data_IF_273060625369
#
_entry.id   IF_273060625369
#
_cell.length_a   1.000
_cell.length_b   1.000
_cell.length_c   1.000
_cell.angle_alpha   90.00
_cell.angle_beta   90.00
_cell.angle_gamma   90.00
#
_symmetry.space_group_name_H-M   'P 1'
#
loop_
_entity.id
_entity.type
_entity.pdbx_description
1 polymer ?
#
# COMPACT_ATOMS: atom_id res chain seq x y z
N UNK A 1 -6.80 -76.67 -54.11
CA UNK A 1 -8.42 -77.36 -54.45
C UNK A 1 -8.70 -75.52 -54.62
N UNK A 2 -8.81 -74.37 -55.71
CA UNK A 2 -10.06 -73.94 -55.48
C UNK A 2 -10.66 -74.13 -56.77
N UNK A 3 -12.14 -74.05 -56.87
CA UNK A 3 -12.56 -72.87 -57.32
C UNK A 3 -14.77 -72.62 -57.04
N UNK A 4 -15.31 -71.74 -57.18
CA UNK A 4 -14.90 -71.23 -58.04
C UNK A 4 -15.50 -69.61 -57.18
N UNK A 5 -15.79 -68.77 -58.07
CA UNK A 5 -16.22 -67.43 -57.88
C UNK A 5 -17.66 -67.02 -58.72
N UNK A 6 -18.41 -66.49 -58.43
CA UNK A 6 -19.50 -65.43 -59.49
C UNK A 6 -20.12 -64.24 -58.94
N UNK A 7 -19.51 -63.88 -60.36
CA UNK A 7 -19.78 -61.85 -60.25
C UNK A 7 -21.28 -61.03 -60.26
N UNK A 8 -20.98 -60.23 -59.23
CA UNK A 8 -21.53 -59.05 -59.31
C UNK A 8 -23.56 -58.92 -59.53
N UNK A 9 -23.95 -57.97 -58.63
CA UNK A 9 -24.81 -57.02 -59.31
C UNK A 9 -24.86 -56.01 -58.20
N UNK A 10 -24.66 -54.44 -58.41
CA UNK A 10 -24.77 -53.76 -57.85
C UNK A 10 -26.17 -52.91 -58.15
N UNK A 11 -26.85 -52.73 -57.59
CA UNK A 11 -28.14 -51.98 -57.18
C UNK A 11 -28.64 -51.35 -56.20
N UNK A 12 -27.90 -49.94 -55.89
CA UNK A 12 -29.13 -48.94 -55.39
C UNK A 12 -30.06 -49.43 -54.36
N UNK A 13 -30.14 -48.92 -52.76
CA UNK A 13 -30.93 -48.31 -52.08
C UNK A 13 -30.43 -48.75 -50.78
N UNK A 14 -29.84 -47.74 -49.95
CA UNK A 14 -29.39 -47.71 -48.92
C UNK A 14 -29.81 -46.23 -48.10
N UNK A 15 -30.56 -45.21 -48.29
CA UNK A 15 -30.78 -43.93 -47.57
C UNK A 15 -29.87 -44.02 -46.35
N UNK A 16 -28.55 -44.26 -45.82
CA UNK A 16 -28.49 -43.57 -44.70
C UNK A 16 -28.57 -42.96 -43.67
N UNK A 17 -30.00 -42.54 -43.71
CA UNK A 17 -30.15 -41.13 -42.75
C UNK A 17 -29.29 -40.76 -41.63
N UNK A 18 -28.46 -39.93 -41.91
CA UNK A 18 -27.27 -39.06 -40.61
C UNK A 18 -28.59 -38.77 -40.08
N UNK A 19 -28.73 -38.91 -38.24
CA UNK A 19 -30.03 -37.86 -37.59
C UNK A 19 -29.86 -36.51 -37.84
N UNK A 20 -30.65 -35.48 -37.64
CA UNK A 20 -30.44 -34.68 -37.80
C UNK A 20 -29.69 -34.38 -36.11
N UNK A 21 -29.29 -32.85 -35.72
CA UNK A 21 -28.73 -32.11 -34.67
C UNK A 21 -29.66 -32.36 -33.59
N UNK A 22 -30.93 -32.49 -33.42
CA UNK A 22 -32.32 -32.54 -33.06
C UNK A 22 -32.44 -33.91 -32.01
N UNK A 23 -31.91 -35.02 -32.68
CA UNK A 23 -32.34 -36.28 -32.36
C UNK A 23 -31.21 -36.78 -31.51
N UNK A 24 -30.06 -35.91 -31.09
CA UNK A 24 -28.78 -36.31 -30.24
C UNK A 24 -29.29 -35.77 -29.03
N UNK A 25 -30.23 -34.88 -28.44
CA UNK A 25 -30.49 -33.81 -27.28
C UNK A 25 -30.88 -35.21 -26.33
N UNK A 26 -31.74 -36.37 -26.88
CA UNK A 26 -32.27 -37.32 -25.39
C UNK A 26 -30.83 -38.30 -25.17
N UNK A 27 -30.37 -38.75 -26.20
CA UNK A 27 -29.35 -39.38 -25.83
C UNK A 27 -28.05 -38.89 -25.10
N UNK A 28 -27.47 -37.68 -25.24
CA UNK A 28 -26.80 -36.84 -24.57
C UNK A 28 -27.66 -36.55 -22.66
N UNK A 29 -28.30 -36.60 -22.78
CA UNK A 29 -29.30 -36.33 -21.40
C UNK A 29 -29.16 -37.46 -21.07
N UNK A 30 -29.62 -38.59 -21.52
CA UNK A 30 -29.41 -39.82 -21.19
C UNK A 30 -28.04 -40.42 -20.73
N UNK A 31 -27.17 -40.29 -21.44
CA UNK A 31 -25.68 -40.11 -20.82
C UNK A 31 -25.49 -39.71 -19.61
N UNK A 32 -25.93 -38.53 -19.44
CA UNK A 32 -25.65 -37.38 -18.41
C UNK A 32 -26.29 -38.05 -17.44
N UNK A 33 -27.68 -38.38 -17.71
CA UNK A 33 -28.37 -39.08 -16.50
C UNK A 33 -28.33 -40.48 -16.09
N UNK A 34 -27.59 -41.09 -16.81
CA UNK A 34 -27.17 -42.31 -16.50
C UNK A 34 -25.48 -42.01 -15.75
N UNK A 35 -24.49 -41.22 -16.38
CA UNK A 35 -23.75 -41.15 -15.60
C UNK A 35 -23.46 -40.22 -14.20
N UNK A 36 -24.91 -39.75 -14.30
CA UNK A 36 -25.04 -38.92 -12.86
C UNK A 36 -25.57 -40.14 -11.99
N UNK A 37 -26.44 -40.62 -12.50
CA UNK A 37 -27.06 -42.03 -11.51
C UNK A 37 -26.10 -42.94 -11.38
N UNK A 38 -25.11 -43.25 -11.87
CA UNK A 38 -24.39 -44.19 -11.52
C UNK A 38 -23.16 -43.65 -10.99
N UNK A 39 -23.00 -42.10 -10.56
CA UNK A 39 -21.90 -41.33 -9.55
C UNK A 39 -22.80 -40.82 -8.31
N UNK A 40 -24.30 -40.94 -8.48
CA UNK A 40 -24.69 -40.94 -7.36
C UNK A 40 -25.12 -42.30 -6.92
N UNK A 41 -25.30 -43.32 -7.46
CA UNK A 41 -25.05 -44.86 -7.18
C UNK A 41 -23.48 -45.16 -6.35
N UNK A 42 -22.79 -44.92 -7.10
CA UNK A 42 -21.49 -45.29 -6.64
C UNK A 42 -21.01 -44.58 -5.20
N UNK A 43 -21.56 -42.85 -5.12
CA UNK A 43 -21.53 -42.33 -4.01
C UNK A 43 -22.50 -42.73 -3.08
N UNK A 44 -23.64 -43.24 -3.09
CA UNK A 44 -24.21 -44.11 -2.36
C UNK A 44 -23.91 -45.37 -1.68
N UNK A 45 -22.91 -46.08 -2.65
CA UNK A 45 -22.84 -47.42 -1.31
C UNK A 45 -21.09 -47.67 -0.46
N UNK A 46 -20.71 -46.17 -0.44
CA UNK A 46 -19.49 -45.73 0.21
C UNK A 46 -20.00 -44.89 1.45
N UNK A 47 -21.50 -44.83 1.86
CA UNK A 47 -21.59 -43.84 3.29
C UNK A 47 -20.05 -43.91 4.34
N UNK A 48 -18.99 -43.62 4.42
CA UNK A 48 -18.41 -42.89 5.28
C UNK A 48 -19.03 -41.69 5.67
N UNK A 49 -19.61 -42.03 6.73
CA UNK A 49 -20.25 -41.05 7.11
C UNK A 49 -19.34 -39.70 7.52
N UNK A 50 -20.27 -38.34 7.88
CA UNK A 50 -19.46 -37.08 7.90
C UNK A 50 -18.00 -37.02 8.47
N UNK A 51 -17.13 -37.09 7.84
CA UNK A 51 -16.23 -37.45 7.79
C UNK A 51 -15.30 -36.11 8.83
N UNK A 52 -14.80 -36.10 9.90
CA UNK A 52 -14.46 -35.27 11.39
C UNK A 52 -13.19 -34.96 10.59
N UNK A 53 -13.12 -34.01 9.91
CA UNK A 53 -11.53 -33.57 9.43
C UNK A 53 -11.05 -32.86 10.33
N UNK A 54 -9.78 -33.20 10.83
CA UNK A 54 -8.42 -31.99 11.56
C UNK A 54 -7.88 -31.64 10.78
N UNK A 55 -7.11 -30.67 11.29
CA UNK A 55 -6.21 -29.98 10.28
C UNK A 55 -5.97 -28.33 10.85
N UNK A 56 -4.86 -27.58 10.00
CA UNK A 56 -4.97 -26.37 10.42
C UNK A 56 -5.00 -25.56 9.20
N UNK A 57 -5.23 -24.22 9.95
CA UNK A 57 -5.01 -23.32 7.99
C UNK A 57 -4.02 -21.74 8.50
N UNK A 58 -3.43 -21.06 7.62
CA UNK A 58 -2.65 -19.88 8.15
C UNK A 58 -3.35 -19.20 7.06
N UNK A 59 -2.58 -18.17 7.07
CA UNK A 59 -3.02 -16.87 5.80
C UNK A 59 -1.64 -15.80 5.91
N UNK A 60 -1.49 -15.97 4.21
CA UNK A 60 -0.06 -15.45 4.36
C UNK A 60 -0.22 -14.70 3.47
N UNK A 61 0.33 -13.38 3.39
CA UNK A 61 -0.53 -12.02 2.45
C UNK A 61 -1.55 -12.08 2.08
N UNK A 62 -1.35 -12.68 0.77
CA UNK A 62 -3.10 -12.59 0.13
C UNK A 62 -3.44 -13.82 -0.08
N UNK A 63 -2.99 -15.42 0.64
CA UNK A 63 -3.24 -16.50 0.49
C UNK A 63 -3.76 -17.33 2.13
N UNK A 64 -4.94 -17.81 1.83
CA UNK A 64 -5.24 -18.81 2.82
C UNK A 64 -5.07 -19.80 2.65
N UNK A 65 -4.17 -20.84 3.25
CA UNK A 65 -4.05 -22.29 3.33
C UNK A 65 -4.18 -23.04 3.93
N UNK A 66 -5.34 -24.33 3.77
CA UNK A 66 -5.89 -25.07 4.83
C UNK A 66 -5.13 -26.29 4.29
N UNK A 67 -4.33 -26.95 5.55
CA UNK A 67 -3.54 -27.95 5.42
C UNK A 67 -4.57 -29.36 6.41
N UNK A 68 -5.10 -30.28 5.73
CA UNK A 68 -5.76 -31.29 6.49
C UNK A 68 -4.81 -32.76 6.91
N UNK A 69 -5.08 -32.74 8.10
CA UNK A 69 -4.30 -34.17 8.56
C UNK A 69 -4.78 -35.05 7.53
N UNK A 70 -3.74 -35.76 6.99
CA UNK A 70 -3.91 -37.07 6.14
C UNK A 70 -3.70 -38.56 6.98
N UNK A 71 -4.77 -39.28 6.73
CA UNK A 71 -4.98 -40.33 7.22
C UNK A 71 -3.39 -41.17 6.69
N UNK A 72 -2.63 -42.45 7.65
CA UNK A 72 -1.54 -42.93 6.57
C UNK A 72 -2.01 -43.42 5.88
N UNK A 73 -1.91 -43.30 4.25
CA UNK A 73 -2.49 -44.35 3.67
C UNK A 73 -1.95 -44.82 2.27
N UNK A 74 -1.54 -45.28 1.36
CA UNK A 74 -1.17 -45.62 0.29
C UNK A 74 -1.44 -44.48 -0.58
N UNK A 75 -0.73 -43.72 -1.50
CA UNK A 75 -1.21 -43.14 -2.64
C UNK A 75 -1.86 -43.82 -3.77
N UNK A 76 -2.96 -43.58 -3.84
CA UNK A 76 -3.76 -43.86 -5.50
C UNK A 76 -4.72 -45.47 -4.45
N UNK A 77 -4.24 -45.67 -3.48
CA UNK A 77 -5.22 -46.42 -2.79
C UNK A 77 -6.62 -46.28 -2.88
N UNK A 78 -7.88 -47.35 -2.69
CA UNK A 78 -9.28 -46.92 -2.67
C UNK A 78 -9.45 -46.41 -1.58
N UNK A 79 -9.14 -46.65 -0.21
CA UNK A 79 -9.26 -45.79 0.81
C UNK A 79 -8.84 -44.36 0.32
N UNK A 80 -7.52 -43.74 -0.37
CA UNK A 80 -7.16 -42.81 -0.46
C UNK A 80 -8.01 -41.92 -1.42
N UNK A 81 -8.73 -42.37 -2.17
CA UNK A 81 -9.35 -41.67 -3.17
C UNK A 81 -10.92 -41.50 -2.78
N UNK A 82 -11.48 -42.60 -1.46
CA UNK A 82 -12.65 -42.46 -0.69
C UNK A 82 -12.12 -41.35 0.27
N UNK A 83 -11.26 -40.99 0.91
CA UNK A 83 -10.48 -39.96 1.40
C UNK A 83 -10.73 -38.53 0.88
N UNK A 84 -10.28 -38.65 -0.13
CA UNK A 84 -9.97 -37.74 -1.19
C UNK A 84 -11.29 -37.56 -1.62
N UNK A 85 -12.16 -37.90 -1.77
CA UNK A 85 -13.86 -37.65 -2.35
C UNK A 85 -14.33 -36.75 -1.55
N UNK A 86 -14.64 -37.47 0.01
CA UNK A 86 -15.08 -37.11 1.31
C UNK A 86 -14.47 -35.42 1.40
N UNK A 87 -13.23 -35.35 1.35
CA UNK A 87 -12.62 -33.89 1.43
C UNK A 87 -13.07 -33.10 -0.20
N UNK A 88 -13.15 -33.43 -0.88
CA UNK A 88 -13.65 -32.44 -2.19
C UNK A 88 -15.34 -32.24 -1.85
N UNK A 89 -15.89 -32.99 -1.24
CA UNK A 89 -17.67 -32.86 -0.73
C UNK A 89 -18.09 -32.31 0.32
N UNK A 90 -17.00 -32.74 1.33
CA UNK A 90 -17.43 -32.11 2.69
C UNK A 90 -16.67 -30.77 2.75
N UNK A 91 -15.31 -30.26 2.39
CA UNK A 91 -14.36 -29.15 2.50
C UNK A 91 -14.45 -28.15 1.00
N UNK A 92 -13.61 -28.68 -0.31
CA UNK A 92 -13.65 -27.88 -1.04
C UNK A 92 -14.94 -27.22 -1.74
N UNK A 93 -15.71 -28.38 -2.23
CA UNK A 93 -17.18 -27.92 -2.70
C UNK A 93 -17.93 -26.78 -1.95
N UNK A 94 -18.03 -26.79 -0.69
CA UNK A 94 -18.72 -25.78 0.61
C UNK A 94 -17.71 -24.11 0.17
N UNK A 95 -16.50 -24.25 0.15
CA UNK A 95 -15.86 -23.23 -0.19
C UNK A 95 -16.22 -22.40 -1.61
N UNK A 96 -16.26 -23.44 -2.50
CA UNK A 96 -16.56 -22.88 -4.00
C UNK A 96 -18.40 -22.14 -3.71
N UNK A 97 -19.58 -22.72 -2.93
CA UNK A 97 -20.56 -22.36 -2.55
C UNK A 97 -20.54 -21.08 -1.83
N UNK A 98 -19.73 -21.03 -0.63
CA UNK A 98 -19.27 -19.50 -0.50
C UNK A 98 -18.89 -18.79 -1.14
N UNK A 99 -18.02 -18.86 -2.26
CA UNK A 99 -17.55 -18.18 -3.29
C UNK A 99 -19.24 -17.53 -3.76
N UNK A 100 -19.52 -18.74 -4.25
CA UNK A 100 -20.93 -18.21 -5.02
C UNK A 100 -21.70 -16.87 -4.13
N UNK A 101 -21.98 -17.39 -3.07
CA UNK A 101 -22.76 -16.83 -1.87
C UNK A 101 -22.72 -15.25 -1.99
N UNK A 102 -21.18 -15.30 -2.00
CA UNK A 102 -20.21 -13.75 -2.09
C UNK A 102 -20.39 -13.13 -3.25
N UNK A 103 -20.86 -13.65 -4.44
CA UNK A 103 -21.22 -13.37 -6.02
C UNK A 103 -19.96 -13.35 -6.58
N UNK A 104 -19.08 -14.46 -6.61
CA UNK A 104 -18.00 -14.28 -7.13
C UNK A 104 -18.53 -15.75 -8.54
N UNK A 105 -18.04 -15.10 -9.52
CA UNK A 105 -18.04 -15.85 -10.62
C UNK A 105 -17.00 -16.72 -11.02
N UNK A 106 -17.31 -18.06 -10.77
CA UNK A 106 -16.37 -19.55 -10.80
C UNK A 106 -16.13 -19.83 -11.88
N UNK A 107 -15.45 -20.23 -12.64
CA UNK A 107 -14.76 -20.23 -14.00
C UNK A 107 -13.39 -21.74 -13.78
N UNK A 108 -13.49 -22.90 -14.52
CA UNK A 108 -12.51 -23.41 -14.94
C UNK A 108 -11.29 -22.78 -14.68
N UNK A 109 -10.42 -23.62 -13.94
CA UNK A 109 -8.61 -22.78 -14.15
C UNK A 109 -8.00 -23.31 -15.64
N UNK A 110 -8.16 -22.36 -16.30
CA UNK A 110 -7.18 -23.36 -17.97
C UNK A 110 -6.08 -22.89 -18.14
N UNK A 111 -5.42 -21.67 -17.23
CA UNK A 111 -4.04 -21.29 -17.39
C UNK A 111 -3.21 -22.63 -16.44
N UNK A 112 -2.42 -22.44 -15.26
CA UNK A 112 -1.20 -22.60 -14.50
C UNK A 112 -1.60 -24.23 -13.20
N UNK A 113 -2.59 -24.07 -13.20
CA UNK A 113 -3.01 -24.70 -12.10
C UNK A 113 -4.57 -25.68 -13.08
N UNK A 114 -4.10 -26.95 -13.91
CA UNK A 114 -5.23 -27.68 -14.66
C UNK A 114 -5.38 -28.74 -13.86
N UNK A 115 -5.22 -28.90 -12.63
CA UNK A 115 -5.96 -30.24 -12.24
C UNK A 115 -8.02 -29.96 -11.98
N UNK A 116 -8.62 -30.67 -12.79
CA UNK A 116 -9.94 -30.90 -12.37
C UNK A 116 -10.79 -30.17 -11.61
N UNK A 117 -10.45 -30.26 -10.54
CA UNK A 117 -11.10 -29.44 -9.47
C UNK A 117 -10.69 -28.05 -8.88
N UNK A 118 -9.40 -27.61 -9.31
CA UNK A 118 -8.95 -25.93 -9.37
C UNK A 118 -9.75 -25.32 -10.32
N UNK A 119 -10.47 -24.32 -9.44
CA UNK A 119 -10.84 -22.72 -9.88
C UNK A 119 -10.26 -21.71 -9.85
N UNK A 120 -10.57 -20.97 -10.88
CA UNK A 120 -10.57 -19.50 -10.73
C UNK A 120 -12.01 -18.68 -10.59
N UNK A 121 -11.81 -18.06 -9.53
CA UNK A 121 -12.66 -17.10 -9.14
C UNK A 121 -12.60 -15.60 -9.66
N UNK A 122 -13.42 -14.70 -9.43
CA UNK A 122 -13.29 -13.37 -9.87
C UNK A 122 -15.07 -12.30 -8.98
N UNK A 123 -14.60 -11.30 -8.84
CA UNK A 123 -15.32 -10.21 -8.19
C UNK A 123 -15.19 -8.85 -8.65
N UNK A 124 -15.50 -8.43 -9.73
CA UNK A 124 -15.48 -7.38 -10.36
C UNK A 124 -13.65 -7.23 -10.45
N UNK A 125 -12.49 -6.53 -9.65
CA UNK A 125 -11.05 -6.78 -10.39
C UNK A 125 -10.56 -7.44 -9.53
N UNK A 126 -11.39 -8.17 -8.35
CA UNK A 126 -10.47 -8.74 -7.03
C UNK A 126 -10.46 -10.27 -7.81
N UNK A 127 -9.69 -11.08 -8.01
CA UNK A 127 -9.37 -12.56 -8.57
C UNK A 127 -8.80 -13.83 -7.45
N UNK A 128 -9.23 -14.79 -7.57
CA UNK A 128 -8.57 -15.96 -6.56
C UNK A 128 -8.57 -17.06 -7.71
N UNK A 129 -7.53 -17.85 -7.33
CA UNK A 129 -7.45 -19.23 -7.28
C UNK A 129 -7.81 -20.16 -6.45
N UNK A 130 -8.47 -21.06 -6.11
CA UNK A 130 -8.73 -21.75 -5.32
C UNK A 130 -7.90 -23.37 -5.90
N UNK A 131 -6.98 -23.91 -5.01
CA UNK A 131 -6.19 -24.85 -5.70
C UNK A 131 -5.98 -26.57 -4.76
N UNK A 132 -6.26 -27.78 -5.46
CA UNK A 132 -6.43 -28.35 -4.42
C UNK A 132 -4.79 -28.93 -4.70
N UNK A 133 -4.18 -29.53 -3.37
CA UNK A 133 -2.95 -30.33 -3.40
C UNK A 133 -2.85 -31.82 -2.51
N UNK A 134 -3.38 -32.74 -2.85
CA UNK A 134 -3.18 -33.87 -2.27
C UNK A 134 -3.75 -34.13 -0.67
N UNK A 135 -4.99 -33.29 -0.69
CA UNK A 135 -5.19 -33.18 0.75
C UNK A 135 -4.88 -31.89 1.35
N UNK A 136 -4.66 -30.92 0.84
CA UNK A 136 -4.29 -29.03 1.40
C UNK A 136 -5.16 -28.48 0.40
N UNK A 137 -5.82 -27.35 0.51
CA UNK A 137 -6.61 -26.41 -0.38
C UNK A 137 -5.65 -24.76 0.13
N UNK A 138 -5.64 -24.00 -1.59
CA UNK A 138 -4.97 -23.11 -1.34
C UNK A 138 -5.78 -21.77 -1.82
N UNK A 139 -6.12 -21.07 -1.33
CA UNK A 139 -6.84 -19.82 -2.03
C UNK A 139 -6.41 -18.56 -2.09
N UNK A 140 -5.64 -18.16 -3.42
CA UNK A 140 -4.90 -17.68 -3.74
C UNK A 140 -5.33 -15.97 -3.99
N UNK A 141 -5.48 -15.28 -3.29
CA UNK A 141 -6.11 -13.98 -4.15
C UNK A 141 -5.15 -12.93 -4.94
N UNK A 142 -5.54 -12.05 -5.88
CA UNK A 142 -4.94 -10.98 -6.46
C UNK A 142 -5.44 -9.86 -7.06
N UNK A 143 -5.04 -8.88 -7.76
CA UNK A 143 -5.55 -7.98 -8.08
C UNK A 143 -4.58 -7.18 -9.54
N UNK A 144 -5.12 -6.95 -10.31
CA UNK A 144 -4.99 -6.15 -11.62
C UNK A 144 -4.83 -4.84 -11.72
N UNK A 145 -5.21 -4.02 -10.54
CA UNK A 145 -5.59 -2.79 -10.92
C UNK A 145 -4.53 -1.95 -10.43
N UNK A 146 -3.96 -2.37 -9.64
CA UNK A 146 -2.01 -1.73 -8.86
C UNK A 146 -1.31 -3.14 -8.65
N UNK A 147 -0.79 -3.17 -10.10
CA UNK A 147 0.45 -4.31 -10.03
C UNK A 147 1.71 -3.58 -10.50
N UNK A 148 2.22 -2.88 -10.35
CA UNK A 148 3.25 -1.95 -10.70
C UNK A 148 4.61 -2.96 -11.24
N UNK A 149 5.22 -4.23 -10.56
CA UNK A 149 5.56 -4.98 -10.33
C UNK A 149 6.15 -5.96 -11.69
N UNK A 150 4.71 -6.81 -11.43
CA UNK A 150 3.96 -7.71 -12.00
C UNK A 150 2.56 -7.51 -12.97
N UNK A 151 2.37 -6.54 -14.15
CA UNK A 151 1.18 -6.01 -14.79
C UNK A 151 1.33 -7.23 -15.92
N UNK A 152 2.38 -7.88 -16.06
CA UNK A 152 2.25 -9.12 -17.58
C UNK A 152 1.25 -10.27 -16.68
N UNK A 153 1.61 -10.39 -15.77
CA UNK A 153 0.57 -11.41 -14.85
C UNK A 153 -0.51 -11.11 -14.39
N UNK A 154 -1.36 -9.90 -14.87
CA UNK A 154 -2.57 -9.28 -14.28
C UNK A 154 -2.15 -8.91 -12.40
N UNK A 155 -1.00 -9.14 -12.18
CA UNK A 155 -0.73 -8.88 -10.51
C UNK A 155 -0.71 -10.09 -9.76
N UNK A 156 -1.23 -11.14 -10.48
CA UNK A 156 -0.95 -12.64 -9.96
C UNK A 156 0.13 -12.98 -8.89
N UNK A 157 1.53 -12.70 -9.64
CA UNK A 157 2.95 -12.98 -8.88
C UNK A 157 3.61 -11.79 -8.46
N UNK A 158 2.72 -10.25 -8.23
CA UNK A 158 2.74 -9.51 -7.58
C UNK A 158 3.46 -10.02 -5.87
N UNK A 159 4.14 -8.90 -5.62
CA UNK A 159 4.43 -9.45 -4.23
C UNK A 159 3.98 -8.11 -3.18
N UNK A 160 3.89 -9.02 -2.12
CA UNK A 160 3.02 -7.49 -0.91
C UNK A 160 1.57 -7.48 -1.64
N UNK A 161 0.79 -8.24 -1.99
CA UNK A 161 -0.72 -7.63 -2.55
C UNK A 161 -1.74 -7.51 -1.84
N UNK A 162 -1.44 -7.50 -0.47
CA UNK A 162 -2.55 -6.85 0.24
C UNK A 162 -1.82 -5.14 0.64
N UNK A 163 -0.60 -4.86 0.86
CA UNK A 163 -0.88 -3.46 0.82
C UNK A 163 -0.87 -2.77 -0.43
N UNK A 164 -0.61 -3.60 -2.20
CA UNK A 164 -0.92 -2.80 -3.17
C UNK A 164 -2.20 -2.66 -4.03
N UNK A 165 -3.13 -3.58 -3.29
CA UNK A 165 -4.66 -3.86 -3.36
C UNK A 165 -5.37 -2.45 -2.54
N UNK A 166 -5.88 -2.07 -3.60
CA UNK A 166 -7.13 -0.81 -3.10
C UNK A 166 -7.90 -1.36 -2.15
N UNK A 167 -8.12 -0.17 -1.45
CA UNK A 167 -8.90 -0.73 -0.01
C UNK A 167 -10.03 -1.52 0.65
N UNK A 168 -11.20 -1.27 -0.96
CA UNK A 168 -12.27 -1.77 -0.99
C UNK A 168 -12.13 -3.11 -1.42
N UNK A 169 -11.28 -3.71 -2.31
CA UNK A 169 -10.94 -4.69 -2.91
C UNK A 169 -10.07 -5.87 -1.77
N UNK A 170 -9.40 -5.49 -0.83
CA UNK A 170 -8.64 -5.49 0.37
C UNK A 170 -9.69 -6.38 1.19
N UNK A 171 -10.75 -5.20 1.84
CA UNK A 171 -11.97 -5.33 2.57
C UNK A 171 -12.34 -6.58 2.42
N UNK A 172 -12.74 -6.86 0.93
CA UNK A 172 -13.62 -8.05 0.31
C UNK A 172 -13.15 -9.34 0.18
N UNK A 173 -11.47 -9.12 -0.17
CA UNK A 173 -10.68 -10.50 0.34
C UNK A 173 -10.74 -10.77 1.52
N UNK A 174 -10.22 -9.70 2.65
CA UNK A 174 -10.69 -10.39 3.93
C UNK A 174 -11.69 -10.73 4.50
N UNK A 175 -13.08 -10.44 4.38
CA UNK A 175 -14.30 -10.98 4.22
C UNK A 175 -14.51 -12.32 3.85
N UNK A 176 -14.08 -12.84 2.77
CA UNK A 176 -13.94 -13.74 1.96
C UNK A 176 -13.35 -14.82 2.52
N UNK A 177 -12.03 -14.63 3.24
CA UNK A 177 -11.29 -15.63 4.26
C UNK A 177 -11.73 -15.91 5.31
N UNK A 178 -12.45 -14.76 5.95
CA UNK A 178 -13.18 -14.76 7.29
C UNK A 178 -14.07 -15.50 7.36
N UNK A 179 -14.92 -15.62 6.36
CA UNK A 179 -16.10 -16.57 5.97
C UNK A 179 -15.50 -17.90 5.41
N UNK A 180 -14.96 -18.07 4.71
CA UNK A 180 -14.00 -19.48 4.99
C UNK A 180 -13.32 -20.47 6.08
N UNK A 181 -12.70 -19.44 6.30
CA UNK A 181 -11.61 -19.48 8.11
C UNK A 181 -13.51 -20.12 9.21
N UNK A 182 -14.24 -19.01 9.37
CA UNK A 182 -15.04 -19.39 10.30
C UNK A 182 -15.87 -20.80 9.90
N UNK A 183 -16.10 -20.89 8.36
CA UNK A 183 -16.86 -22.13 8.27
C UNK A 183 -16.22 -23.50 8.66
N UNK A 184 -14.58 -23.15 8.49
CA UNK A 184 -13.97 -24.13 8.79
C UNK A 184 -14.22 -24.52 10.51
N UNK A 185 -13.89 -23.72 10.83
CA UNK A 185 -14.04 -23.67 12.42
C UNK A 185 -15.27 -24.12 12.95
N UNK A 186 -16.78 -23.93 12.08
CA UNK A 186 -17.46 -24.39 12.75
C UNK A 186 -18.03 -25.79 12.58
N UNK A 187 -17.12 -26.56 11.20
CA UNK A 187 -17.71 -27.48 11.17
C UNK A 187 -16.84 -28.50 11.33
N UNK A 188 -15.54 -27.72 11.75
CA UNK A 188 -14.52 -29.27 11.55
C UNK A 188 -13.47 -28.78 12.29
N UNK A 189 -12.40 -29.69 13.21
CA UNK A 189 -11.34 -29.42 14.11
C UNK A 189 -10.18 -28.69 13.37
N UNK A 190 -10.26 -27.88 12.74
CA UNK A 190 -9.23 -27.31 11.24
C UNK A 190 -9.15 -25.90 12.67
N UNK A 191 -8.11 -25.77 13.10
CA UNK A 191 -7.27 -24.32 13.56
C UNK A 191 -6.66 -24.04 13.20
N UNK A 192 -6.35 -22.15 13.36
CA UNK A 192 -5.63 -21.47 12.63
C UNK A 192 -4.10 -22.17 13.70
N UNK A 193 -2.92 -22.09 12.61
CA UNK A 193 -1.56 -22.15 12.74
C UNK A 193 -1.01 -21.02 13.22
N UNK A 194 -0.96 -20.85 14.68
CA UNK A 194 -0.42 -19.93 15.07
C UNK A 194 1.32 -19.72 15.11
N UNK A 195 1.90 -20.83 15.19
CA UNK A 195 3.39 -21.16 14.73
C UNK A 195 3.69 -20.37 13.31
N UNK A 196 3.02 -20.56 12.51
CA UNK A 196 3.12 -19.86 11.20
C UNK A 196 2.70 -18.42 10.64
N UNK A 197 2.11 -17.58 11.91
CA UNK A 197 1.49 -16.52 11.71
C UNK A 197 2.50 -15.51 11.88
N UNK A 198 2.60 -14.70 10.91
CA UNK A 198 3.89 -13.44 11.26
C UNK A 198 4.02 -12.74 12.83
N UNK A 199 5.10 -13.11 13.38
CA UNK A 199 4.69 -11.93 14.38
C UNK A 199 4.65 -10.41 14.53
N UNK A 200 4.36 -9.63 12.96
CA UNK A 200 4.08 -8.40 12.34
C UNK A 200 2.72 -8.40 13.40
N UNK A 201 2.50 -7.12 12.99
CA UNK A 201 0.68 -6.84 13.03
C UNK A 201 0.32 -6.70 11.77
N UNK A 202 -0.81 -7.50 11.01
CA UNK A 202 -1.15 -7.53 10.21
C UNK A 202 -2.21 -8.52 10.19
N UNK A 203 -2.85 -8.56 8.54
CA UNK A 203 -4.04 -9.98 7.88
C UNK A 203 -3.08 -11.30 8.32
N UNK A 204 -3.16 -12.12 8.85
CA UNK A 204 -2.69 -13.80 9.17
C UNK A 204 -1.72 -13.36 10.09
N UNK A 205 -1.13 -12.07 10.86
CA UNK A 205 -0.83 -11.78 11.41
C UNK A 205 -1.40 -11.53 13.01
N UNK A 206 0.04 -10.83 14.06
CA UNK A 206 -1.09 -10.08 15.30
C UNK A 206 -2.02 -9.49 15.07
N UNK A 207 -3.03 -9.23 15.68
CA UNK A 207 -3.71 -7.54 15.99
C UNK A 207 -2.98 -7.16 16.95
N UNK A 208 -3.17 -5.65 16.79
CA UNK A 208 -2.44 -4.52 17.77
C UNK A 208 -2.59 -4.90 19.39
N UNK A 209 -3.69 -5.71 19.17
CA UNK A 209 -3.62 -6.08 21.06
C UNK A 209 -3.15 -7.08 21.47
N UNK A 210 -3.28 -8.13 20.25
CA UNK A 210 -2.28 -8.91 20.87
C UNK A 210 -0.89 -8.85 20.91
N UNK A 211 -0.42 -7.98 19.84
CA UNK A 211 1.23 -7.52 19.50
C UNK A 211 1.25 -6.37 20.79
N UNK A 212 0.82 -5.52 21.42
CA UNK A 212 0.67 -4.78 22.65
C UNK A 212 1.03 -5.47 23.55
N UNK A 213 -0.30 -6.56 23.97
CA UNK A 213 0.66 -7.50 25.04
C UNK A 213 2.01 -8.30 25.29
N UNK A 214 1.95 -8.28 24.16
CA UNK A 214 3.51 -9.39 23.87
C UNK A 214 4.59 -8.12 23.64
N UNK A 215 4.43 -6.78 23.55
CA UNK A 215 5.83 -6.20 23.54
C UNK A 215 5.43 -5.25 24.56
N UNK A 216 4.55 -4.80 25.21
CA UNK A 216 5.11 -3.50 26.55
C UNK A 216 5.03 -4.76 27.90
N UNK A 217 4.64 -5.70 27.72
CA UNK A 217 4.24 -6.62 29.21
C UNK A 217 3.38 -5.79 30.09
N UNK A 218 2.71 -6.25 31.36
CA UNK A 218 2.39 -5.60 31.88
C UNK A 218 2.64 -4.30 32.76
N UNK A 219 2.94 -3.00 31.71
CA UNK A 219 2.82 -1.75 32.52
C UNK A 219 1.66 -1.44 33.58
N UNK A 220 2.13 -1.76 34.52
CA UNK A 220 1.44 -1.52 35.92
C UNK A 220 1.19 0.55 35.42
N UNK A 221 -0.01 0.67 35.89
CA UNK A 221 -0.08 2.34 35.80
C UNK A 221 0.03 3.22 36.68
N UNK A 222 1.16 2.45 37.26
CA UNK A 222 1.74 3.81 38.10
C UNK A 222 2.50 5.01 37.76
N UNK A 223 2.39 5.47 38.53
CA UNK A 223 3.12 7.10 38.61
C UNK A 223 3.64 7.50 37.21
N UNK A 224 2.52 7.50 36.25
CA UNK A 224 3.11 8.34 35.38
C UNK A 224 3.39 10.02 35.17
N UNK A 225 4.66 10.14 35.34
CA UNK A 225 4.15 12.06 35.17
C UNK A 225 3.54 12.35 34.45
N UNK A 226 3.05 13.82 35.10
CA UNK A 226 2.09 14.24 35.10
C UNK A 226 1.81 15.72 33.14
N UNK A 227 3.57 15.35 32.79
CA UNK A 227 4.14 16.24 31.78
C UNK A 227 3.53 15.18 30.49
N UNK A 228 3.96 13.53 30.92
CA UNK A 228 3.45 12.51 29.75
C UNK A 228 1.99 12.46 29.81
N UNK A 229 1.28 12.70 30.37
CA UNK A 229 -0.20 12.30 30.46
C UNK A 229 -0.94 13.72 29.63
N UNK A 230 -0.92 14.51 29.87
CA UNK A 230 -1.55 15.64 29.45
C UNK A 230 -1.30 15.94 27.64
N UNK A 231 -2.55 16.06 27.28
CA UNK A 231 -3.25 16.24 26.51
C UNK A 231 -3.03 17.15 25.72
N UNK A 232 -3.56 17.34 24.60
CA UNK A 232 -3.66 18.98 23.64
C UNK A 232 -4.31 19.81 24.22
N UNK A 233 -5.87 19.65 24.69
CA UNK A 233 -6.61 20.11 25.37
C UNK A 233 -6.97 20.13 26.84
N UNK A 234 -5.40 19.96 27.54
CA UNK A 234 -5.09 20.32 28.73
C UNK A 234 -5.43 19.31 30.21
N UNK A 235 -6.36 18.09 29.37
CA UNK A 235 -6.80 17.24 30.23
C UNK A 235 -5.80 15.78 30.37
N UNK A 236 -6.08 15.14 31.49
CA UNK A 236 -5.10 13.80 31.37
C UNK A 236 -5.84 12.86 31.08
N UNK A 237 -4.99 12.04 30.12
CA UNK A 237 -5.14 11.12 29.16
C UNK A 237 -4.75 9.73 30.07
N UNK A 238 -6.10 8.68 30.19
CA UNK A 238 -5.50 7.59 31.05
C UNK A 238 -5.35 6.18 29.85
N UNK A 239 -5.26 4.95 30.28
CA UNK A 239 -4.93 3.91 29.45
C UNK A 239 -7.12 3.45 29.41
N UNK A 240 -6.87 3.71 27.84
CA UNK A 240 -8.59 3.16 27.35
C UNK A 240 -8.88 4.35 26.94
N UNK A 241 -8.30 5.48 27.50
CA UNK A 241 -9.48 6.43 27.01
C UNK A 241 -9.59 6.89 25.49
N UNK A 242 -10.50 7.45 25.03
CA UNK A 242 -10.58 7.15 23.13
C UNK A 242 -10.14 9.01 22.93
N UNK A 243 -9.60 9.04 22.25
CA UNK A 243 -8.33 9.83 21.99
C UNK A 243 -8.42 10.55 20.58
N UNK A 244 -8.70 11.98 20.00
CA UNK A 244 -8.74 12.50 18.88
C UNK A 244 -7.26 12.74 18.65
N UNK A 245 -6.31 12.41 17.24
CA UNK A 245 -5.16 13.13 17.08
C UNK A 245 -5.30 13.36 15.56
N UNK A 246 -4.58 14.43 14.95
CA UNK A 246 -4.37 14.25 13.45
C UNK A 246 -3.21 13.49 12.90
N UNK A 247 -3.41 12.69 11.76
CA UNK A 247 -2.09 12.25 10.97
C UNK A 247 -1.41 13.29 10.43
N UNK A 248 -0.02 12.66 10.01
CA UNK A 248 0.84 13.66 9.07
C UNK A 248 0.31 14.52 8.31
N UNK A 249 -0.69 14.11 7.67
CA UNK A 249 -1.52 14.60 6.21
C UNK A 249 -2.14 15.51 7.14
N UNK A 250 -2.66 15.84 8.17
CA UNK A 250 -3.63 16.86 8.76
C UNK A 250 -4.99 16.24 9.24
N UNK A 251 -5.00 14.96 8.88
CA UNK A 251 -6.32 14.51 8.83
C UNK A 251 -6.97 13.69 10.26
N UNK A 252 -8.48 13.85 10.17
CA UNK A 252 -8.20 13.68 11.99
C UNK A 252 -8.56 11.83 11.96
N UNK A 253 -7.69 11.33 13.17
CA UNK A 253 -7.69 9.94 13.53
C UNK A 253 -8.50 9.91 14.77
N UNK A 254 -8.99 8.78 15.35
CA UNK A 254 -9.58 8.32 16.49
C UNK A 254 -9.16 6.92 17.13
N UNK A 255 -8.99 6.81 18.36
CA UNK A 255 -8.63 5.46 18.56
C UNK A 255 -8.16 5.29 19.95
N UNK A 256 -8.16 4.51 20.99
CA UNK A 256 -7.85 3.62 22.07
C UNK A 256 -6.54 4.37 22.81
N UNK A 257 -6.35 4.72 23.31
CA UNK A 257 -4.70 5.43 24.20
C UNK A 257 -4.26 4.20 24.97
N UNK A 258 -2.94 3.82 24.69
CA UNK A 258 -2.46 3.22 25.81
C UNK A 258 -1.15 3.45 26.02
N UNK A 259 -0.25 3.95 27.04
CA UNK A 259 0.23 4.18 27.63
C UNK A 259 1.69 3.64 27.06
N UNK A 260 2.59 4.66 26.34
CA UNK A 260 4.40 3.91 26.06
C UNK A 260 5.03 4.82 26.99
N UNK A 261 6.50 4.24 26.56
CA UNK A 261 7.31 5.21 27.25
C UNK A 261 7.38 6.87 27.13
N UNK A 262 8.14 7.73 27.66
CA UNK A 262 7.86 9.08 28.19
C UNK A 262 6.18 9.61 28.24
N UNK A 263 6.38 10.58 27.16
CA UNK A 263 5.41 11.76 26.47
C UNK A 263 4.45 10.75 25.11
N UNK A 264 4.92 9.35 25.08
CA UNK A 264 4.55 8.98 23.77
C UNK A 264 3.40 7.35 24.57
N UNK A 265 2.22 7.75 23.15
CA UNK A 265 1.38 7.11 23.23
C UNK A 265 0.94 5.82 22.23
N UNK A 266 0.77 4.94 22.59
CA UNK A 266 0.17 4.08 21.65
C UNK A 266 -1.49 4.37 21.21
N UNK A 267 -1.91 4.96 20.41
CA UNK A 267 -3.20 4.92 19.68
C UNK A 267 -3.74 3.66 18.76
N UNK A 268 -4.47 2.89 19.12
CA UNK A 268 -5.16 1.75 18.44
C UNK A 268 -6.18 2.47 17.44
N UNK A 269 -6.26 2.07 16.14
CA UNK A 269 -6.81 3.12 15.52
C UNK A 269 -8.33 1.89 14.54
N UNK A 270 -7.76 0.48 14.54
CA UNK A 270 -8.26 -0.61 14.35
C UNK A 270 -7.42 -2.12 15.15
N UNK A 271 -8.04 -2.97 14.12
CA UNK A 271 -7.61 -4.52 14.51
C UNK A 271 -6.40 -4.41 14.22
N UNK A 272 -5.92 -4.27 13.57
CA UNK A 272 -4.25 -4.26 12.74
C UNK A 272 -3.42 -2.93 12.25
N UNK A 273 -3.69 -1.85 13.13
CA UNK A 273 -3.92 -0.28 12.56
C UNK A 273 -3.75 0.21 14.38
N UNK A 274 -2.54 0.87 14.07
CA UNK A 274 -1.71 1.86 15.57
C UNK A 274 -1.18 2.79 14.99
N UNK A 275 -1.36 4.10 16.12
CA UNK A 275 0.17 5.28 16.06
C UNK A 275 0.84 5.22 17.34
N UNK A 276 1.75 5.79 17.00
CA UNK A 276 2.43 6.68 18.18
C UNK A 276 2.64 8.09 18.21
N UNK A 277 1.65 8.42 19.57
CA UNK A 277 1.90 9.53 19.11
C UNK A 277 2.41 10.49 20.82
N UNK A 278 2.84 11.62 20.76
CA UNK A 278 2.85 12.48 21.82
C UNK A 278 1.51 12.84 22.45
N UNK A 279 1.59 13.06 24.01
CA UNK A 279 0.48 12.95 24.32
C UNK A 279 0.10 14.58 24.18
N UNK A 280 0.83 15.63 24.17
CA UNK A 280 0.29 16.98 23.16
C UNK A 280 -0.23 17.04 22.12
N UNK A 281 -0.34 16.41 21.33
CA UNK A 281 -0.95 15.99 20.00
C UNK A 281 -2.31 15.16 20.28
N UNK A 282 -2.40 14.67 21.54
CA UNK A 282 -3.79 14.04 21.81
C UNK A 282 -5.01 14.82 22.37
N UNK A 283 -6.28 14.60 21.65
CA UNK A 283 -7.21 15.61 22.37
C UNK A 283 -8.24 14.58 22.85
N UNK A 284 -8.99 14.49 24.13
CA UNK A 284 -9.89 14.06 24.74
C UNK A 284 -11.20 14.33 24.32
N UNK A 285 -11.42 15.74 23.93
CA UNK A 285 -12.40 16.21 23.32
C UNK A 285 -12.42 15.76 21.99
N UNK A 286 -13.34 15.57 21.50
CA UNK A 286 -13.62 15.66 19.89
C UNK A 286 -13.60 17.04 19.43
N UNK A 287 -12.24 17.25 18.19
CA UNK A 287 -12.30 18.71 17.66
C UNK A 287 -13.62 19.13 16.95
N UNK A 288 -14.27 19.92 17.04
CA UNK A 288 -15.28 20.95 16.68
C UNK A 288 -15.77 20.66 14.95
N UNK A 289 -14.14 20.30 14.10
CA UNK A 289 -14.38 20.08 12.98
C UNK A 289 -13.98 18.73 12.13
N UNK A 290 -14.30 17.72 12.31
CA UNK A 290 -13.81 16.49 12.23
C UNK A 290 -13.37 16.23 10.58
N UNK A 291 -14.10 16.94 9.60
CA UNK A 291 -13.86 17.13 8.60
C UNK A 291 -13.07 18.19 8.04
N UNK A 292 -12.61 18.38 8.44
CA UNK A 292 -11.84 20.48 8.63
C UNK A 292 -10.54 19.25 8.84
N UNK A 293 -9.32 19.22 7.83
CA UNK A 293 -7.71 18.74 7.99
C UNK A 293 -6.86 20.14 8.51
N UNK A 294 -6.08 19.56 9.51
CA UNK A 294 -5.67 20.07 10.26
C UNK A 294 -4.21 20.52 9.01
N UNK A 295 -4.04 20.89 8.18
CA UNK A 295 -2.87 20.87 7.24
C UNK A 295 -2.64 22.34 6.25
N UNK A 296 -3.01 23.58 7.64
CA UNK A 296 -2.62 24.71 7.11
C UNK A 296 -1.32 24.87 6.23
N UNK A 297 -0.22 24.93 7.19
CA UNK A 297 0.97 24.72 6.95
C UNK A 297 1.51 23.90 5.13
N UNK A 298 0.98 23.02 4.88
CA UNK A 298 1.10 22.22 3.55
C UNK A 298 0.39 23.20 2.59
N UNK A 299 -1.06 23.11 2.87
CA UNK A 299 -1.60 24.00 1.90
C UNK A 299 -1.04 25.32 1.86
N UNK A 300 -0.68 26.54 2.49
CA UNK A 300 -0.07 26.99 2.34
C UNK A 300 1.23 26.90 1.13
N UNK A 301 2.32 26.41 1.68
CA UNK A 301 3.49 26.30 1.36
C UNK A 301 3.21 25.59 -0.20
N UNK A 302 2.17 24.79 -0.52
CA UNK A 302 1.70 24.16 -2.18
C UNK A 302 1.11 25.31 -3.16
N UNK A 303 0.44 26.05 -2.16
CA UNK A 303 -0.27 27.17 -2.81
C UNK A 303 1.02 28.55 -3.30
N UNK A 304 1.83 28.34 -2.37
CA UNK A 304 2.81 29.52 -2.67
C UNK A 304 4.12 28.72 -4.17
N UNK A 305 4.14 27.70 -3.74
CA UNK A 305 5.34 26.89 -4.50
C UNK A 305 4.30 26.62 -5.83
N UNK A 306 3.21 26.80 -6.17
CA UNK A 306 2.53 26.69 -7.47
C UNK A 306 2.21 28.27 -7.59
N UNK A 307 2.17 29.19 -7.24
CA UNK A 307 2.12 30.85 -7.37
C UNK A 307 3.63 30.63 -8.12
N UNK A 308 4.69 30.45 -7.50
CA UNK A 308 6.09 30.68 -7.73
C UNK A 308 5.82 30.12 -9.01
N UNK A 309 5.61 28.67 -9.38
CA UNK A 309 5.37 28.16 -10.82
C UNK A 309 5.07 29.18 -12.06
N UNK A 310 3.77 29.56 -11.20
CA UNK A 310 2.90 30.24 -12.24
C UNK A 310 3.41 31.23 -12.82
N UNK A 311 4.50 32.45 -11.79
CA UNK A 311 5.10 33.21 -12.46
C UNK A 311 6.12 33.14 -13.18
N UNK A 312 7.49 32.08 -12.61
CA UNK A 312 8.11 31.03 -13.47
C UNK A 312 7.55 30.80 -15.00
N UNK A 313 6.85 30.40 -15.22
CA UNK A 313 6.19 30.10 -16.60
C UNK A 313 5.44 31.20 -17.18
N UNK A 314 5.29 32.34 -16.83
CA UNK A 314 4.68 33.77 -16.72
C UNK A 314 3.31 33.96 -17.31
N UNK A 315 2.67 32.69 -16.36
CA UNK A 315 1.19 32.76 -15.55
C UNK A 315 1.28 33.98 -14.79
N UNK A 316 0.87 35.27 -14.91
CA UNK A 316 1.18 36.20 -13.99
C UNK A 316 -0.17 36.36 -13.21
N UNK A 317 -1.29 36.14 -14.03
CA UNK A 317 -2.66 36.66 -13.29
C UNK A 317 -2.87 35.63 -12.65
N UNK A 318 -2.51 34.15 -12.50
CA UNK A 318 -2.89 32.81 -12.23
C UNK A 318 -1.76 32.88 -10.56
N UNK A 319 -1.08 33.70 -10.61
CA UNK A 319 0.17 33.35 -9.76
C UNK A 319 -0.34 34.96 -8.82
N UNK A 320 -0.82 35.81 -9.29
CA UNK A 320 -1.76 36.99 -8.38
C UNK A 320 -3.17 36.69 -7.72
N UNK A 321 -3.76 35.95 -8.46
CA UNK A 321 -4.78 35.06 -7.73
C UNK A 321 -4.72 34.55 -6.94
N UNK A 322 -3.40 33.12 -6.89
CA UNK A 322 -2.77 32.75 -5.69
C UNK A 322 -2.61 33.58 -4.37
N UNK A 323 -1.32 34.73 -4.56
CA UNK A 323 -0.89 34.98 -3.93
C UNK A 323 -2.13 36.03 -2.96
N UNK A 324 -3.30 36.64 -3.50
CA UNK A 324 -4.36 37.01 -2.65
C UNK A 324 -4.82 36.15 -1.88
N UNK A 325 -5.00 34.61 -2.47
CA UNK A 325 -5.56 34.06 -1.36
C UNK A 325 -4.83 33.39 -0.27
N UNK A 326 -3.80 33.56 -1.03
CA UNK A 326 -2.82 33.34 0.34
C UNK A 326 -2.85 34.46 1.20
N UNK A 327 -2.69 35.37 1.34
CA UNK A 327 -2.73 36.73 2.06
C UNK A 327 -4.17 36.48 2.60
N UNK A 328 -5.26 36.17 2.39
CA UNK A 328 -6.74 36.26 2.55
C UNK A 328 -6.75 35.52 3.73
N UNK A 329 -6.31 33.96 3.30
CA UNK A 329 -6.30 32.85 4.17
C UNK A 329 -5.14 33.06 5.70
N UNK A 330 -4.05 32.96 5.17
CA UNK A 330 -3.07 33.04 6.30
C UNK A 330 -2.01 34.31 6.59
N UNK A 331 -2.83 35.30 6.07
CA UNK A 331 -1.51 36.87 6.06
C UNK A 331 0.08 36.74 5.97
N UNK A 332 -0.04 35.98 5.01
CA UNK A 332 1.47 35.98 4.60
C UNK A 332 1.61 36.18 3.16
N UNK A 333 2.40 36.77 2.81
CA UNK A 333 3.52 36.95 1.17
C UNK A 333 4.87 36.22 1.28
N UNK A 334 5.31 35.87 1.80
CA UNK A 334 6.34 35.08 1.96
C UNK A 334 6.29 33.96 1.03
N UNK A 335 7.54 33.86 0.11
CA UNK A 335 8.07 32.96 -1.12
C UNK A 335 8.27 31.74 -0.17
N UNK A 336 7.24 30.64 -0.27
CA UNK A 336 7.88 28.76 -0.07
C UNK A 336 7.99 28.40 -1.38
N UNK A 337 9.15 28.06 -1.52
CA UNK A 337 9.51 26.88 -2.94
C UNK A 337 10.51 26.34 -2.31
N UNK A 338 10.83 25.11 -3.26
CA UNK A 338 11.48 24.15 -2.86
C UNK A 338 13.18 24.22 -3.47
N UNK A 339 14.32 23.34 -3.17
CA UNK A 339 15.01 23.48 -3.48
C UNK A 339 15.46 23.12 -4.57
N UNK A 340 14.42 22.32 -5.70
CA UNK A 340 13.91 21.86 -6.88
C UNK A 340 13.83 22.87 -7.48
N UNK A 341 12.84 23.81 -7.34
CA UNK A 341 11.83 25.11 -8.18
C UNK A 341 13.05 25.96 -8.14
N UNK A 342 13.95 26.04 -7.11
CA UNK A 342 15.18 27.11 -7.26
C UNK A 342 16.13 26.64 -8.56
N UNK A 343 16.46 25.31 -7.88
CA UNK A 343 17.67 25.04 -8.99
C UNK A 343 16.75 25.09 -10.46
N UNK A 344 15.43 24.49 -10.80
CA UNK A 344 14.88 24.75 -12.36
C UNK A 344 14.44 26.22 -12.31
N UNK A 345 14.43 26.80 -11.58
CA UNK A 345 14.33 28.56 -12.07
C UNK A 345 15.44 29.45 -12.25
N UNK A 346 16.94 28.76 -12.04
CA UNK A 346 17.91 29.14 -12.53
C UNK A 346 18.26 28.84 -13.81
N UNK A 347 17.91 27.13 -14.05
CA UNK A 347 18.00 27.16 -15.64
C UNK A 347 16.65 27.73 -16.48
N UNK A 348 15.96 28.02 -16.10
CA UNK A 348 14.81 28.66 -16.86
C UNK A 348 14.98 30.45 -17.21
N UNK A 349 15.96 30.48 -15.93
CA UNK A 349 16.89 31.55 -16.23
C UNK A 349 18.04 32.01 -17.40
N UNK A 350 17.84 30.97 -18.15
CA UNK A 350 18.94 30.57 -18.98
C UNK A 350 20.95 30.43 -18.34
N UNK A 351 20.41 30.46 -17.49
CA UNK A 351 22.20 30.77 -16.75
C UNK A 351 22.67 29.49 -16.38
N UNK A 352 23.97 29.52 -16.39
CA UNK A 352 24.52 28.30 -16.63
C UNK A 352 26.18 28.46 -15.59
N UNK A 353 26.82 27.93 -14.84
CA UNK A 353 28.16 27.86 -14.41
C UNK A 353 28.66 28.81 -15.34
N UNK A 354 28.94 28.86 -16.69
CA UNK A 354 29.82 29.75 -17.35
C UNK A 354 29.05 31.07 -17.39
N UNK A 355 28.25 31.61 -16.77
CA UNK A 355 27.70 33.02 -16.51
C UNK A 355 27.37 33.80 -15.25
N UNK A 356 28.34 32.68 -14.16
CA UNK A 356 28.88 32.85 -12.96
C UNK A 356 29.92 33.28 -12.61
N UNK A 357 30.40 34.78 -12.91
CA UNK A 357 31.47 35.84 -12.54
C UNK A 357 32.25 35.69 -10.87
N UNK A 358 33.20 35.93 -10.33
CA UNK A 358 33.29 35.72 -9.04
C UNK A 358 32.37 37.20 -8.02
N UNK A 359 32.38 38.71 -9.30
CA UNK A 359 31.75 39.28 -8.79
C UNK A 359 29.96 38.84 -8.57
N UNK A 360 29.63 38.39 -9.60
CA UNK A 360 27.69 37.88 -9.36
C UNK A 360 27.92 36.58 -8.18
N UNK A 361 28.72 35.46 -8.04
CA UNK A 361 29.20 35.28 -6.55
C UNK A 361 29.14 36.00 -5.53
N UNK A 362 29.93 36.84 -5.10
CA UNK A 362 29.99 37.71 -3.94
C UNK A 362 28.53 38.34 -3.97
N UNK A 363 27.70 38.95 -5.12
CA UNK A 363 26.45 39.17 -4.35
C UNK A 363 25.16 38.64 -4.26
N UNK A 364 25.48 37.31 -5.11
CA UNK A 364 25.05 36.02 -4.11
C UNK A 364 25.25 36.36 -2.23
N UNK A 365 26.54 35.94 -2.00
CA UNK A 365 26.66 35.71 -0.78
C UNK A 365 26.24 36.79 0.13
N UNK A 366 26.41 38.04 -0.72
CA UNK A 366 25.64 39.40 -0.01
C UNK A 366 24.00 39.43 0.15
N UNK A 367 23.49 39.38 -0.75
CA UNK A 367 21.41 38.62 -0.58
C UNK A 367 21.56 37.64 -0.01
N UNK A 368 22.10 36.74 0.44
CA UNK A 368 21.78 35.45 1.15
C UNK A 368 22.06 35.95 2.41
N UNK A 369 23.30 36.78 2.79
CA UNK A 369 23.65 37.39 4.19
C UNK A 369 22.23 38.28 4.65
N UNK A 370 21.91 39.10 3.63
CA UNK A 370 21.03 40.49 3.90
C UNK A 370 20.02 39.51 4.27
N UNK A 371 19.28 38.57 3.79
CA UNK A 371 17.65 37.30 3.86
C UNK A 371 18.11 36.87 5.52
N UNK A 372 19.68 36.23 5.91
CA UNK A 372 19.46 35.47 6.69
C UNK A 372 19.40 36.08 7.92
N UNK A 373 19.78 37.67 7.99
CA UNK A 373 19.94 38.54 9.51
C UNK A 373 18.34 38.69 9.20
N UNK A 374 17.75 39.06 7.93
CA UNK A 374 16.31 39.87 8.36
C UNK A 374 15.17 38.98 8.36
N UNK A 375 15.79 37.59 8.10
CA UNK A 375 14.64 36.59 9.01
C UNK A 375 14.77 36.42 10.64
N UNK A 376 15.97 37.06 11.02
CA UNK A 376 15.82 36.97 12.64
C UNK A 376 15.48 35.14 13.47
N UNK A 377 16.01 34.56 12.13
CA UNK A 377 16.53 32.90 13.08
C UNK A 377 17.37 32.66 14.10
N UNK A 378 16.92 31.67 14.85
CA UNK A 378 18.03 31.61 15.82
C UNK A 378 18.52 32.73 16.81
N UNK A 379 17.52 33.58 17.15
CA UNK A 379 17.73 34.39 18.23
C UNK A 379 18.49 36.06 17.25
N UNK A 380 18.13 35.84 16.34
CA UNK A 380 18.94 36.98 15.75
C UNK A 380 20.13 36.36 15.03
N UNK A 381 20.67 35.06 15.07
CA UNK A 381 22.10 35.25 15.09
C UNK A 381 22.95 34.54 13.62
N UNK A 382 21.43 34.37 13.05
CA UNK A 382 21.58 33.42 11.97
C UNK A 382 22.39 34.29 10.63
N UNK A 383 23.95 34.54 9.79
CA UNK A 383 24.60 35.28 9.33
C UNK A 383 25.46 34.14 8.24
N UNK A 384 25.79 34.67 6.94
CA UNK A 384 26.53 34.06 6.38
C UNK A 384 28.23 34.07 6.92
N UNK A 385 28.77 33.57 6.74
CA UNK A 385 30.57 33.02 6.74
C UNK A 385 31.03 34.47 5.81
N UNK A 386 32.31 34.86 6.86
CA UNK A 386 32.73 35.86 5.88
C UNK A 386 33.52 35.90 4.65
N UNK A 387 34.20 34.70 5.14
CA UNK A 387 34.87 33.67 3.72
C UNK A 387 34.45 32.81 3.17
N UNK A 388 34.31 32.84 1.65
CA UNK A 388 33.22 32.12 0.62
C UNK A 388 34.55 31.13 -0.02
N UNK A 389 34.41 30.31 -0.55
CA UNK A 389 35.33 29.54 -1.56
C UNK A 389 34.70 29.50 -2.81
N UNK A 390 35.61 30.15 -3.74
CA UNK A 390 35.54 30.34 -5.77
C UNK A 390 36.29 30.07 -5.93
N UNK A 391 35.87 28.77 -6.94
CA UNK A 391 36.99 28.42 -7.60
C UNK A 391 36.45 28.58 -9.13
N UNK A 392 37.32 29.60 -9.90
CA UNK A 392 36.26 29.53 -11.37
C UNK A 392 38.11 30.25 -11.91
N UNK A 393 37.61 30.24 -13.69
CA UNK A 393 38.31 31.00 -14.49
C UNK A 393 37.95 31.88 -15.36
N UNK A 394 38.28 32.19 -16.68
CA UNK A 394 37.98 33.53 -17.54
C UNK A 394 36.58 32.56 -18.02
N UNK A 395 36.55 31.15 -18.14
CA UNK A 395 35.01 30.61 -18.74
C UNK A 395 34.04 30.40 -17.43
N UNK A 396 34.44 30.74 -16.54
CA UNK A 396 33.14 30.79 -15.54
C UNK A 396 33.97 30.06 -14.11
N UNK A 397 32.24 30.11 -13.61
CA UNK A 397 32.73 28.62 -12.16
C UNK A 397 33.25 27.25 -12.30
N UNK A 398 33.98 26.83 -11.66
CA UNK A 398 33.68 25.71 -11.69
C UNK A 398 33.35 24.62 -10.30
N UNK A 399 32.93 25.16 -9.29
CA UNK A 399 32.90 24.65 -8.47
C UNK A 399 32.85 25.76 -6.95
N UNK A 400 31.64 26.40 -5.72
CA UNK A 400 32.29 27.14 -5.02
C UNK A 400 31.15 26.78 -3.84
N UNK A 401 31.47 27.55 -2.73
CA UNK A 401 30.40 27.20 -1.42
C UNK A 401 30.69 28.89 -0.58
N UNK A 402 29.12 28.77 0.03
CA UNK A 402 28.62 29.85 0.85
C UNK A 402 28.48 29.12 2.29
N UNK A 403 29.02 29.45 3.39
CA UNK A 403 28.92 28.78 4.84
C UNK A 403 28.02 29.79 5.18
N UNK A 404 27.06 29.24 6.36
CA UNK A 404 26.66 30.29 7.28
C UNK A 404 26.91 30.06 8.31
N UNK A 405 26.65 30.65 9.53
CA UNK A 405 26.59 30.50 11.18
C UNK A 405 25.54 30.99 11.80
N UNK A 406 25.29 30.03 13.06
CA UNK A 406 24.51 30.95 14.22
C UNK A 406 25.08 30.75 15.76
N UNK A 407 24.51 30.88 16.66
CA UNK A 407 25.01 30.70 17.97
C UNK A 407 25.30 29.88 18.19
N UNK A 408 24.76 28.15 17.57
CA UNK A 408 24.85 26.51 17.93
C UNK A 408 25.81 26.26 16.77
N UNK A 409 26.26 26.96 15.74
CA UNK A 409 27.02 26.00 14.54
C UNK A 409 27.83 26.93 13.80
N UNK A 410 29.29 26.97 13.63
CA UNK A 410 29.47 27.45 12.58
C UNK A 410 30.52 28.21 11.13
N UNK A 411 29.78 26.90 10.72
CA UNK A 411 30.10 26.65 9.31
C UNK A 411 29.21 25.46 8.70
N UNK A 412 27.90 25.52 8.09
CA UNK A 412 26.84 24.97 7.54
C UNK A 412 26.66 26.08 6.56
N UNK A 413 26.18 24.19 5.82
CA UNK A 413 26.66 24.69 4.06
C UNK A 413 25.45 25.87 3.83
N UNK A 414 25.01 27.29 3.41
CA UNK A 414 24.07 28.18 2.67
C UNK A 414 23.81 27.25 1.38
N UNK A 415 24.66 27.90 0.16
CA UNK A 415 24.85 27.14 -0.69
C UNK A 415 25.98 26.22 -1.43
N UNK A 416 25.96 25.57 -2.62
CA UNK A 416 27.20 24.83 -2.62
C UNK A 416 26.82 24.76 -4.32
N UNK A 417 27.95 25.14 -4.89
CA UNK A 417 28.03 25.24 -6.66
C UNK A 417 29.31 23.67 -6.87
N UNK A 418 28.52 22.46 -7.13
CA UNK A 418 29.12 21.12 -6.93
C UNK A 418 30.24 21.48 -8.56
N UNK A 419 30.88 20.40 -8.84
CA UNK A 419 31.77 20.49 -9.80
C UNK A 419 31.06 19.64 -10.80
N UNK A 420 29.84 18.93 -10.51
CA UNK A 420 29.18 18.48 -11.74
C UNK A 420 28.08 19.01 -11.57
N UNK A 421 27.64 20.46 -11.40
CA UNK A 421 26.73 21.31 -12.19
C UNK A 421 25.61 21.30 -11.07
N UNK A 422 25.71 20.23 -9.77
CA UNK A 422 25.01 20.40 -9.32
C UNK A 422 24.98 21.48 -8.42
N UNK A 423 23.95 22.33 -7.71
CA UNK A 423 23.54 23.39 -6.85
C UNK A 423 22.96 22.79 -5.60
N UNK A 424 23.52 22.59 -4.25
CA UNK A 424 23.22 22.40 -3.04
C UNK A 424 22.75 23.34 -2.32
N UNK A 425 21.90 23.18 -1.42
CA UNK A 425 20.94 24.46 -0.52
C UNK A 425 20.59 23.67 0.95
N UNK A 426 21.73 24.31 1.40
CA UNK A 426 21.33 23.64 3.20
C UNK A 426 20.80 22.26 3.47
N UNK A 427 21.47 21.31 3.14
CA UNK A 427 20.75 20.03 3.24
C UNK A 427 20.36 19.91 4.70
N UNK A 428 21.13 20.66 5.61
CA UNK A 428 20.80 20.37 7.01
C UNK A 428 19.93 20.90 7.55
N UNK A 429 18.89 22.09 6.83
CA UNK A 429 18.29 22.62 7.32
C UNK A 429 16.75 22.28 7.04
N UNK A 430 15.98 23.28 8.10
CA UNK A 430 14.69 22.78 7.52
C UNK A 430 14.01 23.86 6.85
N UNK A 431 12.66 23.43 6.14
CA UNK A 431 12.08 24.64 5.47
C UNK A 431 11.84 25.93 6.00
N UNK A 432 11.75 26.63 7.40
CA UNK A 432 12.11 27.83 7.98
C UNK A 432 13.05 28.40 7.52
N UNK A 433 14.46 27.32 8.28
CA UNK A 433 15.50 27.82 7.75
C UNK A 433 16.51 27.86 6.58
N UNK A 434 15.84 27.04 5.47
CA UNK A 434 16.00 27.28 4.11
C UNK A 434 15.61 28.34 3.24
N UNK A 435 14.71 28.95 4.00
CA UNK A 435 13.65 29.75 3.23
C UNK A 435 14.17 31.29 2.63
N UNK A 436 15.12 31.55 3.60
CA UNK A 436 15.70 32.81 3.36
C UNK A 436 16.87 32.64 2.37
N UNK A 437 17.82 31.52 1.86
CA UNK A 437 18.78 31.14 1.48
C UNK A 437 18.07 31.41 -0.09
N UNK A 438 16.49 30.54 -0.33
CA UNK A 438 16.31 29.98 -1.63
C UNK A 438 15.82 31.66 -2.00
N UNK A 439 14.82 32.71 -1.44
CA UNK A 439 14.74 33.95 -1.94
C UNK A 439 15.67 34.71 -2.14
N UNK A 440 16.69 34.36 -1.80
CA UNK A 440 17.90 35.22 -2.04
C UNK A 440 18.42 35.00 -3.48
N UNK A 441 18.71 33.24 -3.74
CA UNK A 441 18.97 32.89 -5.05
C UNK A 441 18.02 33.22 -6.00
N UNK A 442 16.59 32.81 -5.69
CA UNK A 442 15.46 33.17 -6.72
C UNK A 442 16.14 34.83 -7.12
N UNK A 443 15.97 35.48 -6.06
CA UNK A 443 15.79 37.19 -6.59
C UNK A 443 17.34 37.18 -7.17
N UNK A 444 18.50 36.82 -6.83
CA UNK A 444 19.95 36.78 -7.38
C UNK A 444 19.84 36.38 -8.80
N UNK A 445 18.87 35.26 -9.19
CA UNK A 445 18.98 34.83 -10.66
C UNK A 445 18.19 35.88 -11.86
N UNK A 446 17.22 36.56 -10.98
CA UNK A 446 16.27 37.68 -11.76
C UNK A 446 17.29 38.59 -11.67
N UNK A 447 18.48 39.18 -11.43
CA UNK A 447 19.47 40.22 -11.50
C UNK A 447 20.50 40.25 -12.06
N UNK A 448 20.52 38.68 -11.97
CA UNK A 448 21.92 38.51 -13.21
C UNK A 448 21.31 37.79 -14.68
N UNK A 449 19.88 37.09 -14.70
CA UNK A 449 19.53 37.19 -16.08
C UNK A 449 19.62 37.93 -17.13
N UNK A 450 20.42 37.50 -18.53
CA UNK A 450 20.58 38.16 -19.48
C UNK A 450 19.10 39.07 -19.90
#
# INVERSE_FOLDING_TARGET
MYPPCLKNNIDNNIDQVIPSPIELIPIFEQVALCLNEQYVQMNTMFKYGDLMFHGKYWIQDSKLLVSLDRPKMTWGSKEYKAWESSMHEQVLFPIYNILTDLNYAIEEQKGIFKDPQNRYARKGDLRLDVIEKSGSIEVHFFQNVNAPRRPDSGGRYEWDKVNLMPFLMRLEMVRTMNRITQFLQDKFYITQDLERVEKKIGLGGMTTTQWLVQYDGPHDDGLVSSCNTQSADKKTISNGDRVWFYDHKGRLKVGIARYNKSNMWWVITGKYYRANEGAFNLYLSPPHCPRKKNNTYDRRNKMSQEAFNCRANGDVERANKLDTLIQQEYGDTGLWITRDQARDYFVRCGLSYSDITKYKFDLLRKMVNEKLIKSARFDGSYKCNRKTKYHGNSAGLSHAYIGCQAYYFGNREAISFNKGGEIGFAGWADNGAVKPILEAFVEWCDRIKK
#
